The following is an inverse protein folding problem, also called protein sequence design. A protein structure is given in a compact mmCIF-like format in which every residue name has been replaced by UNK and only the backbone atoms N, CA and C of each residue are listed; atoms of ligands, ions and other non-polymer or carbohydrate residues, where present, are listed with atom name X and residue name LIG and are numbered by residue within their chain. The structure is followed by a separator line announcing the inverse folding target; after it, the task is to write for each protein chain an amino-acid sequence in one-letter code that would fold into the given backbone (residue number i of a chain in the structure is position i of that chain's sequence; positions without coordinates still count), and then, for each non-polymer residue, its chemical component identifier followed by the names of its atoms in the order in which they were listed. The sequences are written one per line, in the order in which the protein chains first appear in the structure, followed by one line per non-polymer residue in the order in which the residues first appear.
data_IF_241727684025
#
_entry.id   IF_241727684025
#
_cell.length_a   1.000
_cell.length_b   1.000
_cell.length_c   1.000
_cell.angle_alpha   90.00
_cell.angle_beta   90.00
_cell.angle_gamma   90.00
#
_symmetry.space_group_name_H-M   'P 1'
#
loop_
_entity.id
_entity.type
_entity.pdbx_description
1 polymer ?
#
# COMPACT_ATOMS: atom_id res chain seq x y z
N UNK A 1 -39.96 -26.06 -11.39
CA UNK A 1 -40.08 -25.35 -11.34
C UNK A 1 -40.22 -24.14 -12.39
N UNK A 2 -41.77 -23.97 -12.21
CA UNK A 2 -42.13 -22.96 -13.33
C UNK A 2 -41.39 -21.57 -13.17
N UNK A 3 -40.41 -21.09 -14.38
CA UNK A 3 -40.18 -20.22 -14.38
C UNK A 3 -41.08 -18.88 -15.07
N UNK A 4 -41.17 -17.38 -13.73
CA UNK A 4 -42.29 -16.88 -14.83
C UNK A 4 -41.61 -15.69 -15.62
N UNK A 5 -41.66 -15.74 -16.64
CA UNK A 5 -41.14 -14.75 -17.46
C UNK A 5 -41.73 -13.28 -17.27
N UNK A 6 -40.31 -12.61 -17.10
CA UNK A 6 -40.65 -10.93 -17.08
C UNK A 6 -40.58 -10.10 -18.14
N UNK A 7 -41.63 -9.86 -18.78
CA UNK A 7 -41.63 -8.71 -19.87
C UNK A 7 -41.12 -7.03 -19.32
N UNK A 8 -40.25 -6.76 -20.13
CA UNK A 8 -39.22 -5.87 -20.31
C UNK A 8 -40.00 -4.85 -21.07
N UNK A 9 -40.77 -3.72 -21.32
CA UNK A 9 -41.19 -2.92 -21.93
C UNK A 9 -40.33 -1.91 -21.94
N UNK A 10 -40.01 -1.76 -23.20
CA UNK A 10 -39.17 -0.62 -23.35
C UNK A 10 -39.87 0.79 -23.97
N UNK A 11 -39.43 1.83 -23.82
CA UNK A 11 -40.74 2.95 -24.19
C UNK A 11 -39.55 4.06 -25.00
N UNK A 12 -39.95 4.55 -26.28
CA UNK A 12 -39.66 5.76 -26.29
C UNK A 12 -40.18 7.50 -25.75
N UNK A 13 -38.93 7.58 -25.65
CA UNK A 13 -39.84 9.54 -24.85
C UNK A 13 -39.26 10.44 -26.01
N UNK A 14 -40.25 11.27 -26.71
CA UNK A 14 -40.07 12.32 -27.42
C UNK A 14 -39.64 12.87 -26.11
N UNK A 15 -38.13 13.62 -26.88
CA UNK A 15 -37.36 14.51 -25.74
C UNK A 15 -38.06 16.35 -25.63
N UNK A 16 -38.81 16.08 -26.77
CA UNK A 16 -39.65 17.54 -27.25
C UNK A 16 -40.64 17.62 -26.18
N UNK A 17 -41.88 16.64 -26.49
CA UNK A 17 -43.55 16.42 -26.09
C UNK A 17 -43.38 15.93 -24.71
N UNK A 18 -42.14 15.08 -24.52
CA UNK A 18 -42.46 14.85 -23.49
C UNK A 18 -43.26 12.94 -23.64
N UNK A 19 -43.81 12.92 -24.50
CA UNK A 19 -44.72 12.37 -25.14
C UNK A 19 -44.21 10.62 -24.38
N UNK A 20 -44.54 9.37 -24.61
CA UNK A 20 -43.83 8.23 -24.17
C UNK A 20 -44.87 6.60 -25.11
N UNK A 21 -44.24 6.55 -25.91
CA UNK A 21 -45.02 5.78 -26.71
C UNK A 21 -44.32 4.11 -26.37
N UNK A 22 -45.04 2.98 -26.49
CA UNK A 22 -44.61 1.75 -25.77
C UNK A 22 -44.12 1.13 -27.19
N UNK A 23 -42.45 0.71 -27.43
CA UNK A 23 -41.37 -0.14 -28.77
C UNK A 23 -42.45 -1.30 -28.25
N UNK A 24 -43.00 -1.08 -29.73
CA UNK A 24 -43.43 -2.90 -30.34
C UNK A 24 -42.01 -3.61 -30.95
N UNK A 25 -41.98 -4.79 -29.91
CA UNK A 25 -40.84 -5.69 -29.78
C UNK A 25 -40.62 -6.06 -28.50
N UNK A 26 -40.92 -6.05 -27.24
CA UNK A 26 -40.44 -6.35 -25.90
C UNK A 26 -39.68 -7.69 -26.05
N UNK A 27 -38.35 -7.75 -25.86
CA UNK A 27 -38.07 -8.69 -25.48
C UNK A 27 -38.24 -9.44 -24.47
N UNK A 28 -38.22 -10.90 -24.28
CA UNK A 28 -38.64 -12.17 -22.93
C UNK A 28 -36.92 -12.15 -22.89
N UNK A 29 -36.89 -11.37 -21.38
CA UNK A 29 -35.38 -11.87 -20.91
C UNK A 29 -35.76 -12.38 -19.15
N UNK A 30 -35.09 -13.54 -19.08
CA UNK A 30 -35.53 -14.70 -18.31
C UNK A 30 -35.25 -13.51 -17.42
N UNK A 31 -35.33 -13.68 -15.52
CA UNK A 31 -35.67 -13.23 -14.36
C UNK A 31 -33.64 -13.23 -14.16
N UNK A 32 -33.60 -14.80 -14.30
CA UNK A 32 -32.33 -15.07 -14.20
C UNK A 32 -31.51 -13.79 -14.56
N UNK A 33 -30.99 -13.64 -15.86
CA UNK A 33 -30.61 -12.72 -16.61
C UNK A 33 -30.74 -11.71 -16.36
N UNK A 34 -31.65 -11.07 -15.80
CA UNK A 34 -31.70 -9.65 -15.00
C UNK A 34 -30.95 -9.21 -14.10
N UNK A 35 -31.30 -10.39 -13.10
CA UNK A 35 -30.31 -10.49 -12.02
C UNK A 35 -29.04 -10.84 -12.22
N UNK A 36 -28.59 -11.11 -13.31
CA UNK A 36 -27.29 -11.41 -13.62
C UNK A 36 -26.33 -9.82 -14.23
N UNK A 37 -27.31 -9.57 -15.65
CA UNK A 37 -26.88 -8.09 -15.48
C UNK A 37 -26.50 -7.01 -14.45
N UNK A 38 -27.61 -6.91 -13.71
CA UNK A 38 -27.89 -6.54 -12.41
C UNK A 38 -26.56 -6.18 -11.20
N UNK A 39 -25.87 -7.80 -10.77
CA UNK A 39 -25.16 -8.12 -10.61
C UNK A 39 -23.54 -7.71 -11.36
N UNK A 40 -23.52 -8.07 -12.74
CA UNK A 40 -22.52 -7.55 -13.67
C UNK A 40 -22.47 -5.69 -13.49
N UNK A 41 -23.39 -5.04 -13.77
CA UNK A 41 -23.66 -3.85 -13.51
C UNK A 41 -23.12 -2.89 -12.38
N UNK A 42 -23.50 -3.69 -11.11
CA UNK A 42 -23.26 -3.40 -10.09
C UNK A 42 -21.66 -3.85 -9.68
N UNK A 43 -21.00 -4.79 -9.93
CA UNK A 43 -19.83 -4.75 -9.95
C UNK A 43 -18.85 -4.20 -10.56
N UNK A 44 -18.91 -3.37 -12.19
CA UNK A 44 -18.54 -2.71 -13.09
C UNK A 44 -18.29 -1.45 -12.12
N UNK A 45 -19.67 -0.88 -11.64
CA UNK A 45 -19.84 0.53 -10.79
C UNK A 45 -18.69 0.16 -9.84
N UNK A 46 -18.52 -0.74 -9.25
CA UNK A 46 -17.40 -1.21 -7.96
C UNK A 46 -16.46 -0.88 -8.40
N UNK A 47 -16.04 -1.15 -9.62
CA UNK A 47 -14.35 -1.43 -10.06
C UNK A 47 -14.13 -0.10 -10.83
N UNK A 48 -15.29 0.99 -11.40
CA UNK A 48 -15.05 2.29 -11.75
C UNK A 48 -14.79 3.12 -10.31
N UNK A 49 -15.49 2.90 -9.46
CA UNK A 49 -15.35 3.46 -8.24
C UNK A 49 -13.87 3.72 -7.54
N UNK A 50 -13.29 1.90 -7.92
CA UNK A 50 -11.82 1.97 -7.27
C UNK A 50 -11.16 1.80 -8.34
N UNK A 51 -11.14 2.04 -9.13
CA UNK A 51 -9.86 2.52 -9.88
C UNK A 51 -10.02 4.39 -9.55
N UNK A 52 -10.73 4.77 -10.30
CA UNK A 52 -10.78 6.13 -9.73
C UNK A 52 -10.39 6.68 -8.62
N UNK A 53 -10.58 6.07 -7.64
CA UNK A 53 -9.67 5.95 -6.27
C UNK A 53 -8.28 5.89 -6.01
N UNK A 54 -7.90 4.48 -7.13
CA UNK A 54 -6.51 4.40 -7.17
C UNK A 54 -5.95 5.69 -8.51
N UNK A 55 -6.51 5.54 -9.01
CA UNK A 55 -5.93 7.11 -10.00
C UNK A 55 -5.73 8.00 -9.23
N UNK A 56 -6.90 9.07 -8.25
CA UNK A 56 -6.20 10.05 -7.64
C UNK A 56 -5.26 9.55 -6.50
N UNK A 57 -5.10 8.64 -5.76
CA UNK A 57 -3.79 8.29 -4.84
C UNK A 57 -2.73 8.28 -5.62
N UNK A 58 -2.85 8.01 -7.26
CA UNK A 58 -1.41 7.50 -7.36
C UNK A 58 -1.74 9.15 -8.27
N UNK A 59 -2.12 10.14 -8.53
CA UNK A 59 -2.12 11.28 -8.76
C UNK A 59 -1.46 12.23 -7.11
N UNK A 60 -2.12 12.00 -6.09
CA UNK A 60 -1.76 12.50 -4.50
C UNK A 60 -0.39 12.11 -4.21
N UNK A 61 -0.45 10.40 -4.49
CA UNK A 61 0.98 10.49 -3.70
C UNK A 61 2.27 9.25 -4.50
N UNK A 62 1.93 9.70 -5.76
CA UNK A 62 2.80 9.10 -6.76
C UNK A 62 2.67 7.53 -6.97
N UNK A 63 3.51 6.78 -7.65
CA UNK A 63 3.80 5.74 -8.13
C UNK A 63 4.10 4.79 -6.70
N UNK A 64 3.84 3.13 -6.54
CA UNK A 64 4.02 2.40 -5.69
C UNK A 64 4.26 1.36 -5.82
N UNK A 65 4.90 0.44 -5.04
CA UNK A 65 4.77 -0.63 -5.03
C UNK A 65 4.30 -1.58 -4.46
N UNK A 66 3.90 -3.10 -4.84
CA UNK A 66 3.14 -4.10 -3.64
C UNK A 66 4.07 -4.42 -3.07
N UNK A 67 4.10 -4.99 -1.32
CA UNK A 67 5.14 -5.43 -0.65
C UNK A 67 4.05 -6.56 -0.70
N UNK A 68 4.26 -7.80 -0.68
CA UNK A 68 3.26 -9.26 0.04
C UNK A 68 3.94 -10.14 1.27
N UNK A 69 3.15 -10.29 2.21
CA UNK A 69 3.56 -10.79 3.54
C UNK A 69 2.53 -11.92 3.83
N UNK A 70 2.61 -12.33 4.79
CA UNK A 70 2.02 -13.31 5.97
C UNK A 70 2.26 -12.92 6.50
N UNK A 71 0.97 -12.48 7.67
CA UNK A 71 0.85 -11.55 8.72
C UNK A 71 1.71 -12.31 10.27
N UNK A 72 1.32 -13.86 9.93
CA UNK A 72 1.80 -14.68 11.36
C UNK A 72 3.67 -14.87 10.87
N UNK A 73 4.17 -14.85 9.58
CA UNK A 73 5.44 -15.16 9.45
C UNK A 73 5.75 -14.26 8.15
N UNK A 74 6.02 -12.96 8.32
CA UNK A 74 6.62 -12.07 7.71
C UNK A 74 8.24 -12.27 7.23
N UNK A 75 8.35 -12.70 6.06
CA UNK A 75 9.52 -12.27 5.14
C UNK A 75 10.65 -11.83 6.33
N UNK A 76 10.43 -10.72 6.70
CA UNK A 76 11.31 -9.77 7.53
C UNK A 76 11.49 -9.97 8.93
N UNK A 77 10.87 -10.87 9.24
CA UNK A 77 10.58 -11.05 10.72
C UNK A 77 12.10 -11.31 11.60
N UNK A 78 13.05 -11.67 10.63
CA UNK A 78 14.52 -11.91 11.03
C UNK A 78 15.58 -10.92 10.83
N UNK A 79 15.11 -10.25 9.49
CA UNK A 79 15.91 -9.54 8.66
C UNK A 79 16.59 -8.07 9.48
N UNK A 80 17.55 -7.88 9.86
CA UNK A 80 18.43 -6.85 10.50
C UNK A 80 17.94 -5.86 9.62
N UNK A 81 17.57 -4.58 10.67
CA UNK A 81 17.06 -3.36 10.27
C UNK A 81 17.37 -3.19 9.23
N UNK A 82 19.06 -2.96 8.86
CA UNK A 82 19.22 -1.94 7.48
C UNK A 82 19.26 -2.78 6.86
N UNK A 83 19.48 -3.84 6.32
CA UNK A 83 19.20 -4.93 5.57
C UNK A 83 17.65 -4.60 4.86
N UNK A 84 16.60 -4.68 5.89
CA UNK A 84 14.84 -4.38 5.49
C UNK A 84 15.08 -3.35 4.89
N UNK A 85 15.35 -1.99 5.74
CA UNK A 85 15.46 -0.94 4.69
C UNK A 85 15.95 -0.92 3.55
N UNK A 86 16.81 -1.14 3.30
CA UNK A 86 17.47 -1.08 1.65
C UNK A 86 16.56 -2.07 0.86
N UNK A 87 16.21 -3.36 0.94
CA UNK A 87 15.33 -4.08 0.23
C UNK A 87 13.73 -3.33 -0.12
N UNK A 88 13.31 -2.55 0.55
CA UNK A 88 12.13 -1.66 0.81
C UNK A 88 12.39 -0.63 -0.46
N UNK A 89 13.47 0.45 0.03
CA UNK A 89 14.05 1.23 -0.84
C UNK A 89 14.57 0.85 -2.41
N UNK A 90 15.04 -0.62 -2.51
CA UNK A 90 15.08 -0.86 -3.85
C UNK A 90 13.81 -1.57 -4.30
N UNK A 91 12.95 -2.43 -3.72
CA UNK A 91 11.35 -2.11 -4.50
C UNK A 91 10.81 -1.27 -5.19
N UNK A 92 11.24 0.38 -4.79
CA UNK A 92 11.31 1.88 -5.42
C UNK A 92 11.35 1.70 -6.59
N UNK A 93 12.71 1.06 -7.31
CA UNK A 93 13.24 0.97 -8.22
C UNK A 93 12.86 -0.32 -9.11
N UNK A 94 11.34 -0.82 -9.26
CA UNK A 94 10.30 -1.56 -10.09
C UNK A 94 10.13 -0.65 -10.90
N UNK A 95 9.85 -0.77 -12.10
CA UNK A 95 9.38 -0.62 -12.84
C UNK A 95 7.93 -1.29 -13.26
N UNK A 96 7.04 -0.55 -13.53
CA UNK A 96 5.46 -1.41 -14.29
C UNK A 96 5.52 -2.54 -14.88
N UNK A 97 5.29 -3.66 -14.69
CA UNK A 97 5.02 -5.13 -15.29
C UNK A 97 6.78 -5.75 -15.45
N UNK A 98 7.62 -4.95 -14.40
CA UNK A 98 9.13 -5.52 -14.67
C UNK A 98 9.75 -6.04 -13.10
N UNK A 99 10.19 -7.12 -12.76
CA UNK A 99 11.15 -7.30 -12.16
C UNK A 99 12.22 -6.59 -11.95
N UNK A 100 13.15 -6.92 -12.77
CA UNK A 100 14.56 -5.92 -13.08
C UNK A 100 14.24 -4.37 -12.65
N UNK A 101 14.95 -4.18 -11.51
CA UNK A 101 15.15 -2.63 -11.32
C UNK A 101 16.00 -1.71 -11.94
N UNK A 102 15.25 -0.36 -12.10
CA UNK A 102 15.63 0.52 -13.30
C UNK A 102 15.44 1.85 -12.40
N UNK A 103 16.38 2.50 -13.11
CA UNK A 103 16.11 4.43 -12.88
C UNK A 103 14.86 4.63 -13.75
N UNK A 104 14.63 5.71 -12.99
CA UNK A 104 12.79 6.36 -13.80
C UNK A 104 13.02 6.79 -15.46
N UNK A 105 14.39 6.92 -15.69
CA UNK A 105 14.74 6.86 -17.09
C UNK A 105 14.74 4.99 -17.95
N UNK A 106 14.57 4.11 -17.24
CA UNK A 106 14.40 2.85 -17.90
C UNK A 106 15.93 2.53 -17.74
N UNK A 107 16.76 2.69 -17.61
CA UNK A 107 18.42 2.49 -17.11
C UNK A 107 18.50 1.39 -16.05
N UNK A 108 18.49 0.29 -16.72
CA UNK A 108 18.87 -1.12 -15.70
C UNK A 108 20.09 -0.51 -14.63
N UNK A 109 19.40 -0.82 -13.25
CA UNK A 109 20.24 -1.12 -12.19
C UNK A 109 21.03 -2.05 -12.12
N UNK A 110 22.74 -1.84 -12.19
CA UNK A 110 23.06 -3.11 -12.34
C UNK A 110 24.11 -3.08 -10.60
N UNK A 111 24.35 -4.27 -9.85
CA UNK A 111 24.99 -4.32 -9.01
C UNK A 111 26.15 -3.40 -8.83
N UNK A 112 27.15 -3.33 -9.83
CA UNK A 112 28.12 -2.12 -9.32
C UNK A 112 27.42 -0.68 -9.08
N UNK A 113 25.88 -0.54 -9.45
CA UNK A 113 25.71 1.14 -9.36
C UNK A 113 24.88 1.13 -8.30
N UNK A 114 24.02 -0.42 -7.28
CA UNK A 114 24.21 -0.20 -5.79
C UNK A 114 24.49 0.36 -5.01
N UNK A 115 25.99 0.47 -5.21
CA UNK A 115 26.65 1.26 -3.92
C UNK A 115 26.70 2.29 -3.85
N UNK A 116 26.34 3.63 -4.96
CA UNK A 116 25.62 4.87 -4.78
C UNK A 116 24.15 5.32 -4.87
N UNK A 117 23.76 3.84 -5.18
CA UNK A 117 22.03 4.81 -4.87
C UNK A 117 21.44 4.02 -3.64
N UNK A 118 21.99 3.09 -3.12
CA UNK A 118 22.07 2.59 -1.47
C UNK A 118 23.01 3.65 -0.35
N UNK A 119 23.59 4.82 -0.80
CA UNK A 119 24.43 5.78 -0.59
C UNK A 119 25.12 4.95 0.34
N UNK A 120 25.44 3.78 -0.12
CA UNK A 120 26.47 2.80 0.98
C UNK A 120 27.79 2.41 0.09
N UNK A 121 28.87 1.64 1.62
CA UNK A 121 30.06 1.61 1.15
C UNK A 121 29.69 0.37 0.36
N UNK A 122 30.82 -0.18 -1.05
CA UNK A 122 30.75 -1.27 -1.85
C UNK A 122 30.76 -2.53 -1.12
N UNK A 123 31.62 -2.75 0.20
CA UNK A 123 31.82 -4.15 1.14
C UNK A 123 30.21 -4.04 1.87
N UNK A 124 29.71 -2.91 2.08
CA UNK A 124 28.53 -3.26 2.59
C UNK A 124 27.32 -3.86 1.80
N UNK A 125 27.80 -3.07 0.49
CA UNK A 125 26.26 -4.01 -0.63
C UNK A 125 26.50 -4.93 -1.08
N UNK A 126 27.74 -5.02 -1.29
CA UNK A 126 28.17 -6.62 -1.67
C UNK A 126 27.74 -7.70 -0.39
N UNK A 127 27.85 -7.76 0.49
CA UNK A 127 27.23 -8.24 1.74
C UNK A 127 25.59 -8.41 1.72
N UNK A 128 25.32 -7.34 1.93
CA UNK A 128 23.90 -6.87 1.72
C UNK A 128 23.08 -8.21 0.58
N UNK A 129 23.75 -7.51 -1.01
CA UNK A 129 23.30 -8.71 -2.05
C UNK A 129 23.74 -9.96 -1.60
N UNK A 130 24.85 -10.29 -1.16
CA UNK A 130 24.95 -11.49 -1.00
C UNK A 130 23.85 -12.49 -0.32
N UNK A 131 23.46 -11.65 1.00
CA UNK A 131 22.36 -12.46 1.58
C UNK A 131 21.08 -12.14 0.92
N UNK A 132 20.49 -11.17 0.29
CA UNK A 132 19.22 -10.84 -0.18
C UNK A 132 19.34 -12.04 -1.29
N UNK A 133 20.60 -12.44 -1.85
CA UNK A 133 20.19 -13.41 -3.30
C UNK A 133 20.12 -15.05 -2.36
N UNK A 134 20.93 -14.94 -1.24
CA UNK A 134 20.98 -16.48 -0.70
C UNK A 134 19.74 -16.69 -0.19
N UNK A 135 18.81 -15.47 0.13
CA UNK A 135 17.41 -16.06 0.91
C UNK A 135 16.45 -15.53 0.04
N UNK A 136 16.64 -15.45 -1.88
CA UNK A 136 15.69 -15.78 -2.74
C UNK A 136 14.68 -14.48 -3.05
N UNK A 137 15.27 -12.57 -1.96
CA UNK A 137 14.88 -12.03 -2.12
C UNK A 137 15.31 -10.81 -3.98
N UNK A 138 16.14 -11.10 -4.31
CA UNK A 138 16.97 -10.38 -5.26
C UNK A 138 17.47 -11.38 -5.96
N UNK A 139 17.50 -11.49 -7.21
CA UNK A 139 18.77 -12.17 -8.32
C UNK A 139 19.27 -10.96 -9.28
N UNK A 140 20.84 -11.54 -9.71
CA UNK A 140 21.59 -10.80 -10.26
C UNK A 140 21.80 -11.66 -11.21
N UNK A 141 21.69 -11.41 -12.42
CA UNK A 141 22.27 -12.32 -14.05
C UNK A 141 22.33 -11.24 -14.80
N UNK A 142 23.67 -11.60 -15.24
CA UNK A 142 24.23 -10.68 -16.37
C UNK A 142 24.61 -9.34 -15.52
N UNK A 143 25.01 -8.94 -14.19
CA UNK A 143 25.00 -7.74 -13.87
C UNK A 143 23.47 -7.08 -13.24
N UNK A 144 22.98 -7.36 -13.96
CA UNK A 144 21.04 -6.58 -13.80
C UNK A 144 20.39 -7.86 -12.54
N UNK A 145 19.74 -6.52 -11.64
CA UNK A 145 19.70 -6.63 -10.49
C UNK A 145 17.96 -6.60 -10.38
N UNK A 146 17.06 -7.73 -10.00
CA UNK A 146 15.30 -8.13 -10.47
C UNK A 146 15.74 -8.58 -8.55
N UNK A 147 13.79 -8.06 -8.25
CA UNK A 147 13.15 -8.31 -7.09
C UNK A 147 12.36 -9.58 -7.58
N UNK A 148 12.41 -10.16 -6.42
CA UNK A 148 11.36 -11.52 -6.79
C UNK A 148 10.34 -10.96 -6.54
N UNK A 149 9.39 -11.59 -7.48
CA UNK A 149 8.17 -10.56 -7.34
C UNK A 149 6.55 -11.77 -6.42
N UNK A 150 7.49 -12.81 -5.81
CA UNK A 150 6.56 -13.45 -4.97
C UNK A 150 6.21 -12.58 -3.57
N UNK A 151 7.27 -11.38 -3.58
CA UNK A 151 7.49 -10.29 -1.73
C UNK A 151 7.10 -9.13 -2.72
N UNK A 152 7.45 -9.25 -3.91
CA UNK A 152 7.26 -7.43 -4.43
C UNK A 152 7.13 -7.23 -6.12
N UNK A 153 5.57 -6.42 -5.95
CA UNK A 153 5.33 -6.75 -7.05
C UNK A 153 4.80 -4.78 -7.88
N UNK A 154 5.23 -4.45 -9.01
CA UNK A 154 4.38 -3.57 -9.58
C UNK A 154 3.89 -3.73 -10.74
N UNK A 155 2.48 -4.66 -10.60
CA UNK A 155 1.67 -5.20 -11.73
C UNK A 155 0.18 -5.17 -10.95
N UNK A 156 -1.15 -5.66 -12.10
CA UNK A 156 -2.22 -6.15 -11.30
C UNK A 156 -1.95 -7.58 -10.42
N UNK A 157 -1.89 -7.40 -9.16
CA UNK A 157 -1.96 -8.47 -8.00
C UNK A 157 -3.31 -9.29 -8.37
N UNK A 158 -3.90 -9.78 -9.04
CA UNK A 158 -5.44 -10.29 -8.83
C UNK A 158 -4.96 -11.57 -8.55
N UNK A 159 -3.66 -12.17 -9.09
CA UNK A 159 -2.94 -13.55 -8.46
C UNK A 159 -2.78 -13.50 -7.16
N UNK A 160 -2.64 -12.54 -6.54
CA UNK A 160 -2.32 -12.67 -5.21
C UNK A 160 -3.62 -12.68 -3.79
N UNK A 161 -4.93 -12.45 -4.64
CA UNK A 161 -6.07 -12.49 -3.97
C UNK A 161 -6.42 -13.69 -4.00
N UNK A 162 -6.69 -14.17 -2.85
CA UNK A 162 -7.53 -15.92 -2.42
C UNK A 162 -6.49 -16.50 -1.74
N UNK A 163 -5.36 -15.85 -1.02
CA UNK A 163 -4.50 -16.75 0.13
C UNK A 163 -4.50 -16.26 1.01
N UNK A 164 -3.75 -16.51 2.20
CA UNK A 164 -3.57 -16.26 3.85
C UNK A 164 -2.64 -14.92 3.76
N UNK A 165 -2.04 -14.22 2.70
CA UNK A 165 -1.66 -13.59 2.46
C UNK A 165 -1.74 -11.59 2.61
N UNK A 166 -1.56 -10.94 3.12
CA UNK A 166 -1.56 -9.14 2.86
C UNK A 166 -0.70 -8.94 1.93
N UNK A 167 -1.33 -7.55 1.62
CA UNK A 167 0.00 -6.86 1.03
C UNK A 167 -0.37 -5.41 0.89
N UNK A 168 0.62 -4.86 0.93
CA UNK A 168 0.55 -3.31 1.27
C UNK A 168 1.71 -2.39 -0.21
N UNK A 169 0.82 -1.71 -0.03
CA UNK A 169 1.42 -0.30 -1.20
C UNK A 169 2.45 0.29 -0.38
N UNK A 170 3.73 0.31 -0.68
CA UNK A 170 5.29 0.75 -0.49
C UNK A 170 5.22 2.43 -1.33
N UNK A 171 4.49 3.55 -1.27
CA UNK A 171 4.83 4.71 -2.03
C UNK A 171 6.33 5.23 -2.78
N UNK A 172 6.58 5.30 -3.74
CA UNK A 172 7.90 5.48 -4.16
C UNK A 172 9.06 6.82 -3.73
N UNK A 173 7.93 8.04 -3.70
CA UNK A 173 8.18 8.81 -3.44
C UNK A 173 8.43 9.82 -2.08
N UNK A 174 7.58 8.92 -1.34
CA UNK A 174 7.64 9.60 0.32
C UNK A 174 8.93 8.11 0.73
N UNK A 175 8.85 6.89 0.39
CA UNK A 175 9.78 6.35 0.93
C UNK A 175 11.40 6.39 0.73
N UNK A 176 11.79 6.95 -0.66
CA UNK A 176 12.78 7.92 -1.02
C UNK A 176 13.10 8.65 -0.56
N UNK A 177 12.43 9.82 -0.29
CA UNK A 177 12.66 10.62 0.67
C UNK A 177 12.93 10.77 1.86
N UNK A 178 12.25 9.89 2.43
CA UNK A 178 13.09 9.61 3.95
C UNK A 178 14.16 8.80 3.78
N UNK A 179 14.74 7.97 2.99
CA UNK A 179 15.80 7.11 2.62
C UNK A 179 16.98 7.94 2.67
N UNK A 180 16.30 9.29 1.55
CA UNK A 180 17.98 10.07 1.28
C UNK A 180 17.96 11.12 2.18
N UNK A 181 16.96 11.68 2.97
CA UNK A 181 17.08 12.62 4.10
C UNK A 181 17.97 12.22 5.52
N UNK A 182 17.96 11.03 5.72
CA UNK A 182 18.89 10.26 6.94
C UNK A 182 19.93 9.98 6.55
N UNK A 183 20.56 9.99 7.53
CA UNK A 183 22.01 9.30 7.46
C UNK A 183 22.05 7.98 8.05
N UNK A 184 23.26 6.98 6.85
CA UNK A 184 23.34 5.98 7.65
C UNK A 184 23.03 4.72 8.51
N UNK A 185 23.37 5.74 9.82
CA UNK A 185 22.79 5.55 11.41
C UNK A 185 21.30 5.53 11.67
N UNK A 186 20.88 6.26 11.24
CA UNK A 186 19.49 7.03 11.19
C UNK A 186 18.43 6.32 10.28
N UNK A 187 18.85 5.46 9.43
CA UNK A 187 18.12 4.87 8.35
C UNK A 187 17.46 3.65 8.77
N UNK A 188 17.98 2.67 9.82
CA UNK A 188 17.37 1.67 10.36
C UNK A 188 16.43 1.81 11.08
N UNK A 189 15.91 3.06 11.67
CA UNK A 189 14.88 3.19 12.22
C UNK A 189 13.40 3.17 10.90
N UNK A 190 13.55 3.48 10.00
CA UNK A 190 12.61 3.29 8.66
C UNK A 190 12.29 1.66 9.46
N UNK A 191 12.94 0.82 9.60
CA UNK A 191 12.74 -0.68 10.07
C UNK A 191 11.37 -1.16 10.69
N UNK A 192 11.41 0.25 12.05
CA UNK A 192 10.45 -0.31 12.93
C UNK A 192 9.20 0.35 11.89
N UNK A 193 8.67 1.53 11.40
CA UNK A 193 7.82 1.55 10.39
C UNK A 193 7.39 0.66 9.56
N UNK A 194 8.21 -0.15 9.26
CA UNK A 194 8.36 -1.74 8.00
C UNK A 194 7.59 -2.47 9.23
N UNK A 195 8.01 -2.61 10.58
CA UNK A 195 7.52 -4.00 11.24
C UNK A 195 6.22 -3.24 11.56
N UNK A 196 5.79 -2.09 11.64
CA UNK A 196 4.11 -1.77 12.34
C UNK A 196 3.20 -2.32 11.69
N UNK A 197 3.72 -2.32 9.95
CA UNK A 197 2.91 -2.67 8.90
C UNK A 197 1.85 -3.93 9.33
N UNK A 198 2.62 -4.47 9.96
CA UNK A 198 1.72 -5.69 10.92
C UNK A 198 0.35 -5.49 11.67
N UNK A 199 0.43 -4.03 12.11
CA UNK A 199 -0.22 -3.48 12.92
C UNK A 199 -0.74 -2.28 12.53
N UNK A 200 -1.13 -2.02 11.45
CA UNK A 200 -1.67 -0.90 10.50
C UNK A 200 -3.19 -1.49 10.07
N UNK A 201 -3.82 -0.46 10.52
CA UNK A 201 -5.12 -0.58 10.44
C UNK A 201 -5.58 -0.47 8.56
N UNK A 202 -5.94 -1.33 7.76
CA UNK A 202 -6.17 -1.28 6.46
C UNK A 202 -6.89 0.04 6.33
N UNK A 203 -7.80 0.30 6.79
CA UNK A 203 -8.89 1.57 6.46
C UNK A 203 -8.03 2.60 6.87
N UNK A 204 -7.72 2.80 8.07
CA UNK A 204 -7.13 4.16 8.58
C UNK A 204 -6.03 4.51 9.34
N UNK A 205 -4.59 3.33 8.80
CA UNK A 205 -3.78 3.50 8.89
C UNK A 205 -3.41 4.11 10.41
N UNK A 206 -3.78 3.70 11.85
CA UNK A 206 -3.95 3.80 12.89
C UNK A 206 -3.05 2.09 12.91
N UNK A 207 -1.74 2.68 14.26
CA UNK A 207 -0.93 1.36 14.75
C UNK A 207 -2.12 0.89 15.83
N UNK A 208 -2.67 -0.51 15.83
CA UNK A 208 -3.84 -0.78 16.62
C UNK A 208 -3.38 -2.86 16.54
N UNK A 209 -4.03 -3.23 17.38
CA UNK A 209 -3.58 -4.86 17.88
C UNK A 209 -4.38 -5.23 17.01
N UNK A 210 -5.85 -5.20 16.54
CA UNK A 210 -6.60 -6.22 14.71
C UNK A 210 -6.15 -5.15 14.14
N UNK A 211 -5.70 -4.99 13.17
CA UNK A 211 -5.57 -4.52 11.94
C UNK A 211 -7.16 -4.46 11.24
N UNK A 212 -7.51 -5.58 10.97
CA UNK A 212 -8.47 -5.83 10.39
C UNK A 212 -10.33 -5.35 11.01
N UNK A 213 -10.32 -4.41 11.71
CA UNK A 213 -11.11 -3.91 12.28
C UNK A 213 -11.73 -2.93 11.68
N UNK A 214 -12.76 -2.98 11.00
CA UNK A 214 -13.51 -1.96 10.26
C UNK A 214 -14.32 -0.80 10.79
N UNK A 215 -14.67 -1.05 12.35
CA UNK A 215 -15.67 -0.02 12.94
C UNK A 215 -14.16 0.27 14.01
N UNK A 216 -14.56 1.94 13.71
CA UNK A 216 -13.53 2.75 14.42
C UNK A 216 -13.50 2.89 15.84
N UNK A 217 -14.83 2.92 16.30
CA UNK A 217 -15.18 2.52 17.98
C UNK A 217 -14.56 1.55 18.37
N UNK A 218 -14.23 0.54 17.70
CA UNK A 218 -13.62 -1.28 18.16
C UNK A 218 -11.75 -0.94 17.70
N UNK A 219 -11.28 -0.08 16.97
CA UNK A 219 -9.93 -0.10 17.03
C UNK A 219 -9.31 -0.06 18.18
N UNK A 220 -8.59 -0.53 18.60
CA UNK A 220 -7.67 -0.50 20.01
C UNK A 220 -6.20 -0.67 19.78
N UNK A 221 -5.88 1.02 19.86
CA UNK A 221 -4.44 1.29 19.61
C UNK A 221 -3.74 1.15 20.39
N UNK A 222 -1.84 0.80 19.91
CA UNK A 222 -0.93 0.57 20.57
C UNK A 222 -0.45 1.19 21.05
N UNK A 223 -0.08 1.70 22.16
CA UNK A 223 0.83 2.38 23.38
C UNK A 223 2.00 2.43 22.66
N UNK A 224 2.85 3.54 23.04
CA UNK A 224 4.00 3.35 22.69
C UNK A 224 5.13 2.13 23.22
N UNK A 225 4.59 1.98 24.14
CA UNK A 225 5.60 0.51 24.83
C UNK A 225 4.72 -0.76 24.34
N UNK A 226 3.43 -1.11 23.56
CA UNK A 226 3.29 -2.06 22.92
C UNK A 226 3.67 -1.55 21.25
N UNK A 227 3.56 -0.74 21.09
CA UNK A 227 4.49 -0.50 19.96
C UNK A 227 5.95 -0.87 19.84
N UNK A 228 6.90 -0.75 21.00
CA UNK A 228 8.08 -1.09 21.07
C UNK A 228 8.54 -2.73 21.04
N UNK A 229 7.42 -3.34 22.04
CA UNK A 229 7.79 -4.25 21.51
C UNK A 229 7.33 -5.47 20.23
N UNK A 230 6.31 -4.96 20.08
CA UNK A 230 5.17 -5.01 18.16
C UNK A 230 6.83 -4.90 17.59
N UNK A 231 7.65 -4.09 17.79
CA UNK A 231 8.41 -4.03 16.64
C UNK A 231 10.00 -4.29 17.11
N UNK A 232 10.30 -5.42 17.80
CA UNK A 232 11.28 -5.72 18.47
C UNK A 232 12.37 -4.49 19.19
N UNK A 233 11.91 -3.21 19.64
CA UNK A 233 12.53 -2.02 20.21
C UNK A 233 12.82 -2.31 21.59
N UNK A 234 13.46 -1.70 22.79
CA UNK A 234 13.20 -2.13 23.73
C UNK A 234 12.08 -0.94 24.69
N UNK A 235 11.58 -1.28 25.30
CA UNK A 235 10.20 -1.19 26.09
C UNK A 235 10.22 0.14 26.68
N UNK A 236 11.85 0.43 27.56
CA UNK A 236 11.93 1.62 28.74
C UNK A 236 12.57 2.36 27.53
N UNK A 237 12.89 2.35 26.32
CA UNK A 237 13.22 3.27 25.70
C UNK A 237 12.10 4.27 24.52
N UNK A 238 10.59 4.12 24.99
CA UNK A 238 9.96 3.98 24.05
C UNK A 238 9.64 5.34 23.51
N UNK A 239 10.18 6.54 24.56
CA UNK A 239 9.94 7.75 24.36
C UNK A 239 10.91 8.33 23.23
N UNK A 240 11.85 7.69 23.37
CA UNK A 240 12.77 7.73 21.82
C UNK A 240 12.40 7.43 20.85
N UNK A 241 12.20 5.95 20.98
CA UNK A 241 11.49 5.71 19.74
C UNK A 241 10.60 6.84 19.19
N UNK A 242 9.43 6.93 19.29
CA UNK A 242 8.34 8.07 19.23
C UNK A 242 8.69 9.01 18.94
N UNK A 243 9.87 10.02 19.81
CA UNK A 243 10.70 11.08 19.29
C UNK A 243 11.38 11.45 17.51
N UNK A 244 12.18 9.94 17.35
CA UNK A 244 12.90 9.78 16.40
C UNK A 244 11.78 9.40 15.70
N UNK A 245 10.71 8.60 15.74
CA UNK A 245 10.09 8.45 14.10
C UNK A 245 9.20 9.81 14.11
N UNK A 246 8.52 10.17 14.93
CA UNK A 246 8.02 11.81 15.03
C UNK A 246 8.78 12.84 14.27
N UNK A 247 9.85 12.56 13.93
CA UNK A 247 10.85 13.46 13.66
C UNK A 247 11.16 13.18 12.14
N UNK A 248 10.49 12.46 11.44
CA UNK A 248 10.46 11.51 10.18
C UNK A 248 9.34 12.30 9.56
N UNK A 249 10.04 13.93 9.11
CA UNK A 249 9.25 14.31 7.74
C UNK A 249 9.18 13.91 6.01
N UNK A 250 7.70 13.73 5.30
CA UNK A 250 7.54 13.47 4.03
C UNK A 250 8.41 14.90 3.15
N UNK A 251 8.22 15.09 2.31
CA UNK A 251 9.21 16.28 1.55
C UNK A 251 8.04 17.33 1.10
N UNK A 252 6.64 17.29 1.49
CA UNK A 252 5.99 18.89 1.89
C UNK A 252 6.01 18.73 2.88
N UNK A 253 6.68 18.49 4.12
CA UNK A 253 6.74 19.15 5.27
C UNK A 253 5.86 17.86 6.54
N UNK A 254 4.87 17.36 5.95
CA UNK A 254 3.70 16.70 6.24
C UNK A 254 4.72 15.11 7.59
N UNK A 255 4.20 15.23 8.33
CA UNK A 255 5.23 14.11 9.35
C UNK A 255 4.46 12.13 8.79
N UNK A 256 6.06 11.70 8.81
CA UNK A 256 5.33 10.41 8.09
C UNK A 256 4.92 9.61 9.25
N UNK A 257 4.65 9.45 10.80
CA UNK A 257 4.62 9.11 11.24
C UNK A 257 4.07 10.16 12.76
N UNK A 258 2.70 10.12 13.28
CA UNK A 258 2.62 11.67 14.33
C UNK A 258 1.46 10.44 15.22
N UNK A 259 1.29 11.15 16.60
CA UNK A 259 0.45 11.03 17.10
C UNK A 259 -1.06 11.85 17.43
N UNK A 260 -2.27 11.00 17.19
CA UNK A 260 -3.35 12.18 16.98
C UNK A 260 -4.12 12.05 18.77
N UNK A 261 -4.02 12.83 19.10
CA UNK A 261 -4.42 13.55 20.68
C UNK A 261 -5.40 13.41 20.89
N UNK A 262 -6.54 13.29 19.66
CA UNK A 262 -8.09 13.41 19.79
C UNK A 262 -8.52 11.78 20.24
N UNK A 263 -7.73 11.08 19.08
CA UNK A 263 -7.99 9.66 18.67
C UNK A 263 -6.90 9.10 19.90
N UNK A 264 -6.09 9.57 20.71
CA UNK A 264 -5.10 9.01 21.42
C UNK A 264 -4.02 7.70 20.64
N UNK A 265 -4.07 8.02 19.16
CA UNK A 265 -3.25 6.91 18.73
C UNK A 265 -2.46 7.60 17.73
N UNK A 266 -1.55 6.01 17.31
CA UNK A 266 -0.54 6.71 16.49
C UNK A 266 -1.00 6.49 15.01
N UNK A 267 -0.59 7.16 14.04
CA UNK A 267 -0.60 7.07 12.70
C UNK A 267 0.40 7.21 11.86
N UNK A 268 0.31 5.81 11.08
CA UNK A 268 1.41 6.25 9.47
C UNK A 268 0.66 7.06 8.22
N UNK A 269 1.82 7.78 7.98
CA UNK A 269 0.78 8.62 6.86
C UNK A 269 0.74 7.51 5.88
N UNK A 270 -0.55 7.42 4.97
CA UNK A 270 -0.72 7.04 3.75
C UNK A 270 0.36 6.85 2.98
N UNK A 271 0.89 8.23 2.29
CA UNK A 271 1.78 8.29 1.35
C UNK A 271 3.08 8.03 1.63
N UNK A 272 2.89 7.12 2.77
CA UNK A 272 4.54 5.83 3.06
C UNK A 272 3.96 4.73 3.02
N UNK A 273 2.91 4.42 3.64
CA UNK A 273 2.49 2.93 3.60
C UNK A 273 0.95 2.35 3.99
N UNK A 274 -0.06 2.22 2.38
CA UNK A 274 -1.20 1.83 2.37
C UNK A 274 -2.06 0.57 2.02
N UNK A 275 -2.49 0.05 2.81
CA UNK A 275 -3.22 -1.51 2.76
C UNK A 275 -4.52 -1.86 1.97
N UNK A 276 -5.60 -0.69 2.39
CA UNK A 276 -7.02 -0.82 2.41
C UNK A 276 -7.13 0.03 1.25
N UNK A 277 -8.26 -0.61 0.48
CA UNK A 277 -9.46 -0.11 -0.65
C UNK A 277 -10.18 1.85 -0.18
N UNK A 278 -9.37 2.56 0.43
CA UNK A 278 -9.22 3.83 1.47
C UNK A 278 -10.59 4.81 0.87
N UNK A 279 -11.30 4.53 1.49
CA UNK A 279 -12.37 5.76 1.67
C UNK A 279 -11.78 6.83 1.93
N UNK A 280 -11.74 7.77 1.51
CA UNK A 280 -11.67 9.63 1.72
C UNK A 280 -11.41 10.26 3.27
N UNK A 281 -11.70 9.20 4.31
CA UNK A 281 -12.56 9.79 5.54
C UNK A 281 -10.53 10.37 6.34
N UNK A 282 -10.04 8.98 6.03
CA UNK A 282 -8.83 9.52 6.84
C UNK A 282 -7.40 10.12 6.20
N UNK A 283 -8.11 10.82 4.66
CA UNK A 283 -7.08 12.10 3.60
C UNK A 283 -7.79 13.16 4.36
N UNK A 284 -8.92 13.23 5.04
CA UNK A 284 -9.54 14.34 5.26
C UNK A 284 -9.07 14.61 6.57
N UNK A 285 -9.00 13.91 7.56
CA UNK A 285 -8.55 14.20 9.01
C UNK A 285 -6.77 14.22 8.97
N UNK A 286 -6.30 14.03 7.76
CA UNK A 286 -4.98 14.44 7.83
C UNK A 286 -4.40 16.48 7.70
N UNK A 287 -5.29 15.99 6.73
CA UNK A 287 -5.12 17.58 5.59
C UNK A 287 -5.65 18.73 6.84
N UNK A 288 -7.11 18.49 7.66
CA UNK A 288 -7.52 19.11 8.13
C UNK A 288 -6.69 19.71 9.36
N UNK A 289 -6.22 18.96 9.58
CA UNK A 289 -5.21 19.04 10.89
C UNK A 289 -4.02 19.57 10.87
N UNK A 290 -3.63 19.93 9.56
CA UNK A 290 -2.14 20.52 8.86
C UNK A 290 -2.53 22.02 8.51
N UNK A 291 -3.43 22.41 8.57
CA UNK A 291 -4.05 23.92 8.71
C UNK A 291 -4.08 24.92 9.87
N UNK A 292 -4.16 24.07 10.82
CA UNK A 292 -4.01 24.92 12.15
C UNK A 292 -2.84 24.40 12.95
N UNK A 293 -1.37 24.60 12.66
CA UNK A 293 -0.62 24.47 13.07
C UNK A 293 0.29 25.71 12.77
#
# INVERSE_FOLDING_TARGET
MNKTPVIVKTFFVDTETGDTQEAQGGQYIEQEEIERRRRARKRAQQQAIRHAANDERTRKFGNFTFCRYTPSAPFWANMPNADLVRLFYLSTYMLYERSTLCYRNGRQLTADSLPEVLQTSESTCRRFLAVMEQQGYLQIEDGAVTMNTEYFARQSIRHWIGDDRSFIRVYHNAYRCLYRQLENRQRGQLAYLIRMILYLNEKHNIVCADKFTHDTSRIVPLDDKRICEAVGYNPNQSARLMRDLQALHLENGQSAFKYNTEQHCFIIHPALFYEGDAQEAVLRDMNENSENT
#
